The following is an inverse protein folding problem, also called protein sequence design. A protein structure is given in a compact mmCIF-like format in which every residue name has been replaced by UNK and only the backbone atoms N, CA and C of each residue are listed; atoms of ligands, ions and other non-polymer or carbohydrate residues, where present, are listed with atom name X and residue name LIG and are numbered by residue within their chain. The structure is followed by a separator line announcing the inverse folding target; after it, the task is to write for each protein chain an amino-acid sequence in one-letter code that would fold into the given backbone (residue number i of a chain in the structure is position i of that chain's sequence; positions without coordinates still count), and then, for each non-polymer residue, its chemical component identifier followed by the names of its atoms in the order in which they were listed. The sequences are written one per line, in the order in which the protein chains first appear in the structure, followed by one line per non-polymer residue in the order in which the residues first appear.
data_IF_008255002956
#
_entry.id   IF_008255002956
#
_cell.length_a   1.000
_cell.length_b   1.000
_cell.length_c   1.000
_cell.angle_alpha   90.00
_cell.angle_beta   90.00
_cell.angle_gamma   90.00
#
_symmetry.space_group_name_H-M   'P 1'
#
loop_
_entity.id
_entity.type
_entity.pdbx_description
1 polymer ?
#
# COMPACT_ATOMS: atom_id res chain seq x y z
N UNK A 1 -47.66 -25.26 17.70
CA UNK A 1 -46.38 -24.55 18.60
C UNK A 1 -45.26 -24.84 17.68
N UNK A 2 -44.88 -25.68 17.17
CA UNK A 2 -43.38 -25.84 16.25
C UNK A 2 -43.88 -25.09 14.76
N UNK A 3 -44.46 -25.09 14.39
CA UNK A 3 -44.47 -23.40 13.14
C UNK A 3 -44.36 -22.20 13.42
N UNK A 4 -44.81 -22.05 14.64
CA UNK A 4 -44.18 -20.33 15.27
C UNK A 4 -43.19 -20.64 15.58
N UNK A 5 -42.31 -21.72 15.91
CA UNK A 5 -40.76 -21.63 16.35
C UNK A 5 -40.09 -21.91 15.29
N UNK A 6 -40.43 -22.26 14.25
CA UNK A 6 -39.95 -22.40 13.12
C UNK A 6 -39.95 -21.13 12.20
N UNK A 7 -40.98 -19.95 12.44
CA UNK A 7 -41.32 -19.20 11.62
C UNK A 7 -40.22 -18.07 12.34
N UNK A 8 -40.34 -17.89 13.69
CA UNK A 8 -39.86 -16.95 14.28
C UNK A 8 -38.21 -17.13 13.91
N UNK A 9 -37.33 -18.41 14.18
CA UNK A 9 -36.06 -18.87 13.70
C UNK A 9 -35.35 -18.25 12.01
N UNK A 10 -36.74 -18.45 11.35
CA UNK A 10 -36.09 -18.24 9.80
C UNK A 10 -36.35 -16.61 9.70
N UNK A 11 -37.33 -16.32 10.05
CA UNK A 11 -36.93 -14.69 10.34
C UNK A 11 -35.51 -13.90 11.24
N UNK A 12 -35.21 -14.44 11.74
CA UNK A 12 -34.51 -14.03 12.75
C UNK A 12 -33.11 -13.96 11.76
N UNK A 13 -33.10 -15.23 11.27
CA UNK A 13 -32.05 -15.46 10.30
C UNK A 13 -31.62 -14.56 9.15
N UNK A 14 -33.20 -14.21 8.42
CA UNK A 14 -32.67 -13.44 7.06
C UNK A 14 -32.61 -12.29 7.60
N UNK A 15 -33.17 -12.19 9.25
CA UNK A 15 -33.07 -10.55 9.45
C UNK A 15 -31.17 -10.05 9.58
N UNK A 16 -30.75 -11.02 10.57
CA UNK A 16 -29.16 -11.04 10.76
C UNK A 16 -28.66 -10.87 9.19
N UNK A 17 -28.65 -12.35 8.39
CA UNK A 17 -27.96 -11.72 6.85
C UNK A 17 -28.48 -10.47 6.05
N UNK A 18 -29.52 -9.84 6.37
CA UNK A 18 -29.69 -8.12 6.04
C UNK A 18 -29.18 -7.09 6.55
N UNK A 19 -29.06 -7.32 7.93
CA UNK A 19 -27.70 -6.32 8.85
C UNK A 19 -26.28 -6.91 8.23
N UNK A 20 -26.07 -8.11 7.99
CA UNK A 20 -24.69 -8.29 7.59
C UNK A 20 -24.79 -7.50 6.09
N UNK A 21 -25.44 -7.82 5.03
CA UNK A 21 -25.19 -7.11 4.09
C UNK A 21 -25.24 -6.09 3.75
N UNK A 22 -26.08 -5.11 4.70
CA UNK A 22 -26.08 -4.07 4.83
C UNK A 22 -24.80 -2.73 5.65
N UNK A 23 -24.33 -4.12 6.41
CA UNK A 23 -22.83 -3.54 7.34
C UNK A 23 -22.04 -3.93 6.15
N UNK A 24 -22.00 -4.83 5.14
CA UNK A 24 -20.80 -4.90 4.68
C UNK A 24 -20.89 -3.81 3.66
N UNK A 25 -22.32 -3.52 2.86
CA UNK A 25 -21.62 -2.40 1.37
C UNK A 25 -22.04 -0.92 2.02
N UNK A 26 -22.24 -0.87 3.61
CA UNK A 26 -21.80 0.33 4.22
C UNK A 26 -20.50 0.61 4.96
N UNK A 27 -19.78 -0.61 4.48
CA UNK A 27 -18.27 -0.76 4.82
C UNK A 27 -17.23 -0.56 3.45
N UNK A 28 -18.24 -0.80 2.42
CA UNK A 28 -17.90 -0.93 1.15
C UNK A 28 -17.80 0.13 0.25
N UNK A 29 -18.91 1.17 0.59
CA UNK A 29 -19.15 2.67 0.11
C UNK A 29 -18.59 3.47 0.61
N UNK A 30 -17.88 3.31 1.82
CA UNK A 30 -17.06 4.20 2.88
C UNK A 30 -15.36 4.05 2.12
N UNK A 31 -15.30 2.90 1.51
CA UNK A 31 -13.93 2.67 0.78
C UNK A 31 -13.89 3.44 -0.53
N UNK A 32 -15.33 3.46 -1.17
CA UNK A 32 -15.12 4.01 -2.19
C UNK A 32 -15.33 5.37 -2.46
N UNK A 33 -16.00 6.19 -1.41
CA UNK A 33 -16.39 7.68 -1.17
C UNK A 33 -14.87 8.54 -0.87
N UNK A 34 -13.90 7.51 -0.61
CA UNK A 34 -12.02 8.39 -0.14
C UNK A 34 -11.91 7.87 -1.30
N UNK A 35 -11.85 8.35 -2.63
CA UNK A 35 -11.26 7.96 -3.88
C UNK A 35 -11.31 9.29 -4.65
N UNK A 36 -11.75 10.16 -4.10
CA UNK A 36 -12.19 11.40 -5.41
C UNK A 36 -11.26 12.95 -4.73
N UNK A 37 -11.31 12.89 -3.70
CA UNK A 37 -10.95 13.91 -2.91
C UNK A 37 -9.64 13.94 -1.70
N UNK A 38 -8.15 12.61 -1.66
CA UNK A 38 -7.31 12.16 -1.24
C UNK A 38 -6.48 12.45 -1.37
N UNK A 39 -5.59 12.82 -0.98
CA UNK A 39 -3.95 13.29 -1.34
C UNK A 39 -3.19 11.84 -1.70
N UNK A 40 -2.74 11.73 -2.40
CA UNK A 40 -2.01 10.84 -2.84
C UNK A 40 -0.64 10.03 -1.69
N UNK A 41 -0.56 9.02 -1.71
CA UNK A 41 0.89 8.42 -1.10
C UNK A 41 2.03 9.19 -1.32
N UNK A 42 2.31 9.09 -2.64
CA UNK A 42 3.60 9.84 -3.30
C UNK A 42 3.37 10.96 -2.94
N UNK A 43 2.18 11.85 -2.71
CA UNK A 43 2.07 13.76 -2.63
C UNK A 43 2.24 13.73 -0.85
N UNK A 44 1.77 12.44 -0.02
CA UNK A 44 1.72 12.93 1.38
C UNK A 44 3.30 12.96 1.60
N UNK A 45 4.07 11.44 1.18
CA UNK A 45 5.61 11.75 1.50
C UNK A 45 5.81 13.06 0.86
N UNK A 46 5.88 13.43 0.01
CA UNK A 46 6.47 15.18 -0.48
C UNK A 46 6.48 16.15 0.40
N UNK A 47 4.37 15.74 0.98
CA UNK A 47 3.98 16.94 1.74
C UNK A 47 5.01 17.11 3.17
N UNK A 48 5.30 15.48 3.73
CA UNK A 48 6.43 15.43 5.00
C UNK A 48 7.97 16.09 4.68
N UNK A 49 8.35 15.86 3.11
CA UNK A 49 9.56 16.25 2.90
C UNK A 49 9.41 17.58 2.73
N UNK A 50 8.25 18.51 2.52
CA UNK A 50 8.47 20.06 2.69
C UNK A 50 8.17 20.81 3.46
N UNK A 51 7.77 19.77 4.73
CA UNK A 51 7.86 20.70 5.82
C UNK A 51 9.21 21.22 6.75
N UNK A 52 9.15 22.61 7.35
CA UNK A 52 10.04 22.89 7.42
C UNK A 52 11.16 22.27 8.84
N UNK A 53 9.98 21.77 9.54
CA UNK A 53 10.92 20.73 10.93
C UNK A 53 11.09 18.80 10.51
N UNK A 54 10.80 18.81 8.84
CA UNK A 54 10.15 17.56 8.33
C UNK A 54 9.43 16.45 8.86
N UNK A 55 8.64 16.73 9.79
CA UNK A 55 7.42 16.35 11.10
C UNK A 55 6.15 17.07 10.65
N UNK A 56 5.05 15.83 10.31
CA UNK A 56 3.51 16.03 10.15
C UNK A 56 3.59 15.27 11.56
N UNK A 57 2.25 15.92 11.86
CA UNK A 57 1.36 15.65 13.01
C UNK A 57 -0.23 14.80 12.19
N UNK A 58 -0.78 14.08 12.47
CA UNK A 58 -1.97 13.94 12.46
C UNK A 58 -3.20 14.56 12.09
N UNK A 59 -3.17 15.65 13.02
CA UNK A 59 -4.07 16.99 13.28
C UNK A 59 -3.54 17.81 12.09
N UNK A 60 -2.27 18.22 11.80
CA UNK A 60 -1.84 19.05 10.62
C UNK A 60 -2.23 18.32 9.43
N UNK A 61 -2.33 17.12 8.80
CA UNK A 61 -2.46 16.43 7.72
C UNK A 61 -3.50 16.47 7.68
N UNK A 62 -4.52 16.15 8.60
CA UNK A 62 -6.05 16.19 8.44
C UNK A 62 -6.54 17.91 8.11
N UNK A 63 -5.67 18.77 8.76
CA UNK A 63 -6.21 20.41 8.40
C UNK A 63 -5.49 20.65 6.55
N UNK A 64 -4.57 19.55 5.93
CA UNK A 64 -3.95 19.91 5.11
C UNK A 64 -4.41 19.71 3.73
N UNK A 65 -5.45 18.54 4.32
CA UNK A 65 -5.67 17.23 3.05
C UNK A 65 -6.97 16.94 2.93
N UNK A 66 -7.86 17.68 4.41
CA UNK A 66 -9.05 17.22 3.86
C UNK A 66 -9.70 15.75 4.48
N UNK A 67 -8.70 15.26 5.21
CA UNK A 67 -8.62 13.90 5.37
C UNK A 67 -9.27 14.10 6.88
N UNK A 68 -10.38 12.70 7.05
CA UNK A 68 -11.04 12.34 8.86
C UNK A 68 -9.50 12.56 9.39
N UNK A 69 -9.41 12.53 10.92
CA UNK A 69 -8.39 12.34 11.78
C UNK A 69 -8.31 10.95 11.87
N UNK A 70 -9.05 9.93 11.85
CA UNK A 70 -9.26 8.85 11.52
C UNK A 70 -7.98 7.88 10.62
N UNK A 71 -8.90 8.86 9.47
CA UNK A 71 -8.06 8.32 8.29
C UNK A 71 -6.70 8.95 8.19
N UNK A 72 -6.21 10.10 8.53
CA UNK A 72 -4.80 10.74 8.65
C UNK A 72 -3.88 9.78 9.81
N UNK A 73 -4.43 9.29 10.77
CA UNK A 73 -3.74 8.56 11.98
C UNK A 73 -3.22 7.25 11.28
N UNK A 74 -4.40 6.44 10.38
CA UNK A 74 -3.86 5.34 10.25
C UNK A 74 -2.93 4.97 8.82
N UNK A 75 -2.86 6.26 8.10
CA UNK A 75 -2.37 6.34 7.10
C UNK A 75 -1.11 6.43 7.62
N UNK A 76 -0.40 7.72 8.08
CA UNK A 76 0.75 7.92 8.80
C UNK A 76 0.91 6.61 9.74
N UNK A 77 0.20 6.19 10.60
CA UNK A 77 0.50 4.79 11.22
C UNK A 77 1.22 3.56 10.17
N UNK A 78 0.27 3.57 9.10
CA UNK A 78 0.48 2.25 7.96
C UNK A 78 1.79 2.58 8.00
N UNK A 79 2.31 3.50 7.05
CA UNK A 79 3.72 4.05 6.37
C UNK A 79 4.74 3.94 7.65
N UNK A 80 4.49 4.50 9.09
CA UNK A 80 5.75 4.25 10.14
C UNK A 80 5.87 2.39 10.39
N UNK A 81 4.64 1.83 10.57
CA UNK A 81 4.97 0.26 10.79
C UNK A 81 5.36 -0.76 9.57
N UNK A 82 5.18 0.12 8.11
CA UNK A 82 5.94 -0.38 6.79
C UNK A 82 7.73 -0.35 6.73
N UNK A 83 7.84 1.08 8.03
CA UNK A 83 9.40 1.59 8.08
C UNK A 83 9.51 2.55 7.01
N UNK A 84 8.46 3.45 6.39
CA UNK A 84 8.73 4.46 5.53
C UNK A 84 8.83 5.63 6.58
N UNK A 85 7.73 5.50 7.37
CA UNK A 85 8.15 6.77 8.22
C UNK A 85 8.67 6.81 9.78
N UNK A 86 9.38 7.79 10.47
CA UNK A 86 9.80 7.53 11.74
C UNK A 86 8.57 8.18 12.54
N UNK A 87 8.16 7.76 13.76
CA UNK A 87 7.09 7.59 14.67
C UNK A 87 7.83 8.42 16.03
N UNK A 88 7.64 10.30 15.86
CA UNK A 88 8.46 10.54 17.06
C UNK A 88 6.86 10.78 18.01
N UNK A 89 7.47 11.12 19.37
CA UNK A 89 6.50 11.38 19.97
C UNK A 89 7.09 12.63 21.23
N UNK A 90 6.53 13.66 21.77
CA UNK A 90 6.31 14.59 23.15
C UNK A 90 6.50 14.08 23.96
N UNK A 91 6.58 14.74 24.58
CA UNK A 91 6.50 15.08 26.28
C UNK A 91 4.80 14.97 26.69
N UNK A 92 4.03 15.02 26.35
CA UNK A 92 2.71 15.21 26.10
C UNK A 92 1.73 14.26 25.48
N UNK A 93 2.35 12.91 24.68
CA UNK A 93 1.92 12.04 24.07
C UNK A 93 1.88 11.94 22.62
N UNK A 94 1.85 13.42 21.94
CA UNK A 94 1.31 13.66 20.75
C UNK A 94 2.27 13.19 19.58
N UNK A 95 1.57 12.07 18.77
CA UNK A 95 2.68 11.34 17.42
C UNK A 95 3.04 12.89 16.60
N UNK A 96 4.32 12.90 15.75
CA UNK A 96 5.07 13.20 14.89
C UNK A 96 5.48 12.25 14.01
N UNK A 97 5.16 12.39 12.59
CA UNK A 97 5.85 11.96 11.83
C UNK A 97 6.68 12.50 10.64
N UNK A 98 8.11 11.63 10.47
CA UNK A 98 9.04 12.34 9.23
C UNK A 98 9.85 10.82 8.76
N UNK A 99 9.73 11.52 7.34
CA UNK A 99 10.43 10.15 6.56
C UNK A 99 12.12 9.85 7.34
N UNK A 100 11.76 8.48 7.20
CA UNK A 100 12.80 7.60 7.97
C UNK A 100 14.61 7.77 6.50
N UNK A 101 13.84 8.10 5.17
CA UNK A 101 15.14 8.16 4.43
C UNK A 101 14.72 9.45 3.81
N UNK A 102 15.30 10.06 3.20
CA UNK A 102 15.18 11.46 2.28
C UNK A 102 14.62 11.24 1.08
N UNK A 103 13.81 12.12 0.46
CA UNK A 103 13.09 11.47 -0.86
C UNK A 103 14.19 11.99 -1.68
N UNK A 104 14.69 10.74 -2.93
CA UNK A 104 15.67 10.81 -4.13
C UNK A 104 14.67 11.29 -4.86
N UNK A 105 14.90 11.91 -5.85
CA UNK A 105 14.38 12.62 -6.91
C UNK A 105 15.10 11.87 -7.96
N UNK A 106 14.38 10.82 -8.36
CA UNK A 106 15.32 10.02 -9.85
C UNK A 106 14.44 10.64 -10.87
N UNK A 107 15.56 10.30 -12.19
CA UNK A 107 14.63 10.80 -13.55
C UNK A 107 13.21 9.83 -13.59
N UNK A 108 11.87 10.54 -14.06
CA UNK A 108 11.19 9.73 -14.33
C UNK A 108 11.21 8.72 -15.11
N UNK A 109 10.67 7.72 -14.23
CA UNK A 109 10.30 6.39 -15.61
C UNK A 109 9.25 6.09 -16.15
N UNK A 110 9.66 6.11 -17.56
CA UNK A 110 7.87 5.47 -18.35
C UNK A 110 7.69 4.37 -17.79
N UNK A 111 6.66 4.56 -17.58
CA UNK A 111 5.97 3.30 -15.98
C UNK A 111 4.70 2.89 -17.42
N UNK A 112 4.15 1.30 -16.83
CA UNK A 112 2.66 1.40 -17.31
C UNK A 112 1.17 2.24 -17.21
N UNK A 113 0.43 2.40 -17.47
CA UNK A 113 -0.78 3.09 -16.97
C UNK A 113 -1.68 2.83 -16.03
N UNK A 114 -1.47 1.13 -15.77
CA UNK A 114 -2.34 -0.05 -15.53
C UNK A 114 -2.54 0.29 -13.59
N UNK A 115 -3.33 -0.09 -13.40
CA UNK A 115 -3.61 0.01 -11.76
C UNK A 115 -2.86 -0.50 -10.89
N UNK A 116 -2.14 -1.29 -11.16
CA UNK A 116 -1.30 -2.19 -10.83
C UNK A 116 0.13 -2.15 -10.78
N UNK A 117 1.17 -3.23 -10.28
CA UNK A 117 2.50 -3.08 -10.95
C UNK A 117 2.66 -3.96 -11.67
N UNK A 118 2.77 -3.76 -12.90
CA UNK A 118 3.32 -4.91 -13.94
C UNK A 118 4.71 -5.50 -13.75
N UNK A 119 4.89 -6.53 -14.42
CA UNK A 119 6.33 -7.28 -14.28
C UNK A 119 7.58 -6.32 -15.46
N UNK A 120 7.20 -5.64 -16.41
CA UNK A 120 7.57 -4.42 -17.35
C UNK A 120 7.89 -3.59 -16.08
N UNK A 121 7.45 -3.20 -15.57
CA UNK A 121 7.19 -1.75 -14.50
C UNK A 121 8.08 -2.27 -13.04
N UNK A 122 7.90 -3.38 -12.87
CA UNK A 122 8.90 -3.77 -11.70
C UNK A 122 10.80 -4.05 -11.99
N UNK A 123 10.55 -5.03 -13.31
CA UNK A 123 12.22 -4.34 -13.63
C UNK A 123 12.74 -2.95 -13.61
N UNK A 124 11.90 -2.44 -14.71
CA UNK A 124 12.58 -1.03 -14.89
C UNK A 124 12.88 -0.34 -13.78
N UNK A 125 12.08 0.07 -12.72
CA UNK A 125 12.12 0.21 -11.15
C UNK A 125 13.31 -0.14 -10.60
N UNK A 126 13.02 -1.84 -10.63
CA UNK A 126 14.45 -2.58 -10.11
C UNK A 126 15.51 -1.98 -10.92
N UNK A 127 16.13 -1.85 -11.77
CA UNK A 127 17.03 -1.41 -12.66
C UNK A 127 17.54 -0.22 -12.09
N UNK A 128 16.68 1.04 -12.43
CA UNK A 128 17.10 1.99 -12.03
C UNK A 128 17.43 2.33 -10.18
N UNK A 129 17.48 1.57 -9.34
CA UNK A 129 17.33 0.86 -8.11
C UNK A 129 18.34 0.41 -8.07
N UNK A 130 19.11 -0.05 -8.66
CA UNK A 130 20.38 -1.03 -8.73
C UNK A 130 20.03 -2.36 -8.45
N UNK A 131 19.21 -2.79 -8.21
CA UNK A 131 18.14 -4.32 -8.09
C UNK A 131 17.72 -4.37 -6.64
N UNK A 132 17.70 -2.94 -5.89
CA UNK A 132 17.45 -3.04 -4.24
C UNK A 132 16.04 -1.71 -4.40
N UNK A 133 15.05 -2.05 -3.86
CA UNK A 133 14.05 -1.42 -3.92
C UNK A 133 13.13 -0.85 -2.50
N UNK A 134 12.92 -0.71 -2.02
CA UNK A 134 12.23 0.32 -0.83
C UNK A 134 10.83 0.62 -1.17
N UNK A 135 9.84 0.36 -0.38
CA UNK A 135 8.17 0.67 -0.39
C UNK A 135 8.24 2.28 -0.54
N UNK A 136 9.23 3.21 -0.43
CA UNK A 136 9.02 4.43 -0.64
C UNK A 136 9.41 4.75 -2.04
N UNK A 137 10.61 4.11 -2.34
CA UNK A 137 10.92 4.49 -4.25
C UNK A 137 9.72 3.89 -4.96
N UNK A 138 9.30 2.80 -4.17
CA UNK A 138 7.94 2.02 -5.33
C UNK A 138 7.04 3.03 -5.31
N UNK A 139 6.60 3.52 -3.97
CA UNK A 139 5.46 4.60 -4.09
C UNK A 139 5.71 5.67 -5.05
N UNK A 140 7.08 6.21 -4.91
CA UNK A 140 7.31 7.54 -5.67
C UNK A 140 7.61 7.37 -7.10
N UNK A 141 8.13 6.24 -7.62
CA UNK A 141 7.87 5.69 -8.60
C UNK A 141 6.69 5.49 -9.44
N UNK A 142 5.83 4.87 -8.98
CA UNK A 142 4.55 4.16 -9.56
C UNK A 142 3.11 4.98 -9.37
N UNK A 143 4.01 6.05 -8.14
CA UNK A 143 2.41 7.00 -7.65
C UNK A 143 1.26 5.82 -7.12
N UNK A 144 1.28 4.61 -6.80
CA UNK A 144 0.73 3.55 -6.06
C UNK A 144 0.21 3.47 -4.68
N UNK A 145 -0.43 3.34 -4.21
CA UNK A 145 -0.62 3.52 -2.66
C UNK A 145 0.28 2.42 -2.05
N UNK A 146 0.40 2.29 -0.72
CA UNK A 146 1.32 1.61 0.15
C UNK A 146 0.37 0.33 -0.26
N UNK A 147 -0.95 -0.11 0.24
CA UNK A 147 -2.08 -0.63 0.18
C UNK A 147 -1.93 -1.87 -0.86
N UNK A 148 -2.01 -1.00 -2.07
CA UNK A 148 -1.31 -1.75 -3.62
C UNK A 148 0.00 -2.11 -3.77
N UNK A 149 1.27 -1.52 -3.43
CA UNK A 149 2.73 -1.76 -3.18
C UNK A 149 2.84 -2.99 -2.42
N UNK A 150 2.16 -2.68 -0.96
CA UNK A 150 1.78 -4.13 -0.06
C UNK A 150 1.54 -5.67 -0.60
N UNK A 151 0.11 -5.81 -1.51
CA UNK A 151 -0.09 -6.57 -2.09
C UNK A 151 0.46 -7.10 -3.43
N UNK A 152 0.93 -6.46 -4.39
CA UNK A 152 1.82 -6.61 -4.92
C UNK A 152 2.82 -7.20 -4.78
N UNK A 153 4.06 -6.73 -3.94
CA UNK A 153 5.45 -7.56 -3.52
C UNK A 153 5.10 -8.63 -2.91
N UNK A 154 4.16 -8.87 -1.96
CA UNK A 154 3.35 -9.67 -1.58
C UNK A 154 3.46 -11.16 -2.39
N UNK A 155 2.52 -10.29 -3.53
CA UNK A 155 2.54 -12.06 -4.51
C UNK A 155 3.39 -11.86 -5.26
N UNK A 156 4.47 -11.34 -5.56
CA UNK A 156 5.78 -11.03 -6.17
C UNK A 156 7.05 -12.10 -5.66
N UNK A 157 6.94 -12.02 -4.19
CA UNK A 157 7.81 -12.81 -3.20
C UNK A 157 7.11 -14.27 -3.31
N UNK A 158 5.67 -14.30 -3.01
CA UNK A 158 5.46 -15.93 -3.27
C UNK A 158 5.76 -16.41 -4.51
N UNK A 159 5.92 -15.77 -5.36
CA UNK A 159 6.27 -16.55 -6.76
C UNK A 159 7.62 -16.18 -7.44
N UNK A 160 8.88 -15.90 -6.00
CA UNK A 160 10.09 -16.19 -6.24
C UNK A 160 10.72 -15.31 -6.77
N UNK A 161 9.90 -14.02 -7.42
CA UNK A 161 10.45 -13.17 -8.24
C UNK A 161 11.39 -12.10 -7.22
N UNK A 162 10.90 -11.79 -5.89
CA UNK A 162 11.25 -10.91 -4.89
C UNK A 162 11.64 -11.26 -4.14
N UNK A 163 12.81 -11.19 -3.25
CA UNK A 163 13.08 -11.31 -1.74
C UNK A 163 12.85 -9.93 -0.96
N UNK A 164 11.68 -10.01 -0.01
CA UNK A 164 11.82 -9.21 1.11
C UNK A 164 12.58 -9.45 2.23
N UNK A 165 14.00 -8.02 2.18
CA UNK A 165 14.84 -8.23 3.29
C UNK A 165 14.52 -7.27 4.35
N UNK A 166 15.15 -7.43 5.36
CA UNK A 166 15.34 -6.63 6.67
C UNK A 166 16.43 -6.32 6.80
N UNK A 167 16.91 -5.23 7.47
CA UNK A 167 17.86 -4.46 7.95
C UNK A 167 17.78 -4.00 9.35
N UNK A 168 18.33 -4.52 10.59
CA UNK A 168 18.15 -3.77 11.54
C UNK A 168 19.41 -2.57 11.40
N UNK A 169 18.97 -1.16 11.98
CA UNK A 169 19.92 -0.09 12.44
C UNK A 169 20.59 -0.70 13.30
N UNK A 170 21.62 0.15 13.91
CA UNK A 170 22.87 0.34 14.58
C UNK A 170 22.13 -0.07 16.33
N UNK A 171 20.96 0.48 16.29
CA UNK A 171 20.60 0.68 17.30
C UNK A 171 19.28 -0.95 17.66
N UNK A 172 19.12 -1.38 16.77
CA UNK A 172 18.09 -2.80 16.76
C UNK A 172 16.82 -2.08 17.00
N UNK A 173 16.41 -1.21 17.17
CA UNK A 173 14.73 -0.24 17.19
C UNK A 173 14.27 -0.57 16.22
N UNK A 174 15.18 -0.26 14.47
CA UNK A 174 13.93 -0.27 13.58
C UNK A 174 14.84 -1.42 12.14
N UNK A 175 13.89 -1.78 11.96
CA UNK A 175 13.97 -3.28 10.83
C UNK A 175 13.52 -1.73 9.37
N UNK A 176 14.70 -1.58 8.38
CA UNK A 176 14.45 -1.24 7.03
C UNK A 176 14.05 -2.06 6.12
N UNK A 177 13.08 -1.84 5.66
CA UNK A 177 12.52 -3.34 4.85
C UNK A 177 13.14 -2.85 3.01
N UNK A 178 13.22 -3.71 2.74
CA UNK A 178 13.63 -3.33 1.17
C UNK A 178 13.67 -4.85 -0.04
N UNK A 179 13.27 -4.54 -1.02
CA UNK A 179 13.05 -5.77 -1.93
C UNK A 179 14.29 -5.97 -2.87
N UNK A 180 14.63 -6.95 -3.04
CA UNK A 180 15.56 -7.47 -4.32
C UNK A 180 14.95 -8.61 -5.28
N UNK A 181 15.28 -8.45 -6.56
CA UNK A 181 15.06 -9.30 -7.30
C UNK A 181 15.91 -10.64 -7.03
N UNK A 182 15.74 -11.97 -7.13
CA UNK A 182 16.07 -12.92 -7.41
C UNK A 182 16.36 -13.38 -8.40
N UNK A 183 17.61 -14.36 -8.45
CA UNK A 183 17.54 -15.06 -9.65
C UNK A 183 16.72 -16.34 -10.50
N UNK A 184 16.57 -16.16 -11.30
CA UNK A 184 17.08 -15.70 -12.42
C UNK A 184 16.75 -14.33 -12.73
N UNK A 185 15.89 -13.43 -12.15
CA UNK A 185 15.46 -12.44 -12.68
C UNK A 185 16.23 -11.19 -12.88
N UNK A 186 17.31 -11.20 -11.71
CA UNK A 186 18.40 -10.38 -11.87
C UNK A 186 19.13 -10.50 -13.08
N UNK A 187 19.73 -11.33 -13.54
CA UNK A 187 21.06 -11.53 -14.19
C UNK A 187 20.21 -12.56 -15.57
N UNK A 188 18.91 -12.45 -15.91
CA UNK A 188 18.54 -12.50 -17.45
C UNK A 188 17.29 -12.29 -17.83
N UNK A 189 17.25 -10.71 -18.05
CA UNK A 189 16.08 -9.99 -18.04
C UNK A 189 15.26 -10.07 -19.50
N UNK A 190 15.72 -10.39 -20.67
CA UNK A 190 15.10 -10.70 -21.80
C UNK A 190 14.23 -11.52 -21.94
N UNK A 191 14.46 -12.47 -21.42
CA UNK A 191 14.01 -14.08 -21.08
C UNK A 191 12.54 -14.42 -20.49
N UNK A 192 12.67 -13.05 -19.05
CA UNK A 192 11.25 -13.00 -18.31
C UNK A 192 9.93 -11.58 -19.15
N UNK A 193 10.84 -11.01 -19.86
CA UNK A 193 9.89 -9.93 -21.07
C UNK A 193 9.20 -10.46 -21.59
N UNK A 194 9.50 -12.11 -21.76
CA UNK A 194 8.86 -13.03 -22.78
C UNK A 194 7.61 -13.60 -22.32
N UNK A 195 8.00 -13.72 -21.09
CA UNK A 195 6.58 -14.59 -19.76
C UNK A 195 5.62 -13.97 -19.44
N UNK A 196 6.36 -12.67 -19.35
CA UNK A 196 5.85 -11.20 -18.77
C UNK A 196 4.31 -10.81 -19.17
N UNK A 197 3.42 -11.68 -19.74
CA UNK A 197 2.63 -11.17 -20.78
C UNK A 197 1.38 -12.12 -19.66
N UNK A 198 2.02 -13.12 -19.37
CA UNK A 198 1.30 -14.64 -18.63
C UNK A 198 0.88 -13.90 -17.33
N UNK A 199 2.05 -13.76 -16.30
CA UNK A 199 2.24 -13.44 -15.07
C UNK A 199 1.16 -11.95 -15.16
N UNK A 200 1.36 -10.48 -15.99
CA UNK A 200 0.35 -10.05 -15.97
C UNK A 200 -1.11 -9.73 -16.21
N UNK A 201 -1.39 -10.99 -16.90
CA UNK A 201 -2.44 -11.29 -17.26
C UNK A 201 -3.46 -12.34 -15.55
N UNK A 202 -2.04 -12.81 -15.23
CA UNK A 202 -2.59 -13.81 -14.18
C UNK A 202 -3.05 -12.30 -12.62
N UNK A 203 -2.22 -11.68 -13.07
CA UNK A 203 -2.76 -10.43 -11.96
C UNK A 203 -4.02 -9.76 -11.67
N UNK A 204 -3.88 -9.58 -13.26
CA UNK A 204 -4.71 -8.89 -14.05
C UNK A 204 -6.10 -9.32 -13.65
N UNK A 205 -6.20 -10.75 -13.70
CA UNK A 205 -7.46 -11.76 -13.42
C UNK A 205 -7.64 -11.79 -11.93
N UNK A 206 -6.35 -12.33 -10.92
CA UNK A 206 -6.75 -11.75 -9.07
C UNK A 206 -7.38 -10.52 -9.06
N UNK A 207 -6.99 -9.62 -9.77
CA UNK A 207 -7.27 -7.91 -9.30
C UNK A 207 -8.94 -7.92 -9.58
N UNK A 208 -9.15 -8.46 -10.72
CA UNK A 208 -11.08 -8.46 -11.06
C UNK A 208 -11.40 -9.38 -10.37
N UNK A 209 -11.02 -10.53 -10.16
CA UNK A 209 -11.92 -11.37 -9.44
C UNK A 209 -11.85 -10.79 -8.06
N UNK A 210 -10.98 -10.22 -7.37
CA UNK A 210 -10.91 -9.79 -5.48
C UNK A 210 -11.83 -8.26 -5.41
N UNK A 211 -12.39 -7.49 -7.22
CA UNK A 211 -12.63 -6.46 -7.39
C UNK A 211 -11.79 -5.19 -6.85
N UNK A 212 -11.19 -5.60 -7.31
CA UNK A 212 -9.75 -4.53 -6.78
C UNK A 212 -9.79 -3.42 -8.22
N UNK A 213 -9.58 -3.81 -8.77
CA UNK A 213 -9.72 -3.46 -10.46
C UNK A 213 -11.02 -3.44 -11.04
N UNK A 214 -11.45 -2.50 -12.08
CA UNK A 214 -13.04 -2.49 -12.67
C UNK A 214 -12.99 -2.49 -13.80
#
# INVERSE_FOLDING_TARGET
MEDAVIISVTLGVVVLMVALVIFLVARQQKQNASTQREITDADLLRLIDQQPDGLLSPHRLRDLSGLSLGAARNRLNAMAHYGILRRNTNSRGRHYFGLRDPLEERAPIELSSDPFLTMEDLMMIFRAHDFRVTAQELILATGLPLAVIKREMKYFEKKGIVEKLQRSDSNGVMLRRFFVLQDPYRTDHDLFLRESPGLNREMKEILLNENLIV
#
